data_IF_471690006349
#
_entry.id   IF_471690006349
#
_cell.length_a   1.000
_cell.length_b   1.000
_cell.length_c   1.000
_cell.angle_alpha   90.00
_cell.angle_beta   90.00
_cell.angle_gamma   90.00
#
_symmetry.space_group_name_H-M   'P 1'
#
loop_
_entity.id
_entity.type
_entity.pdbx_description
1 polymer ?
#
# COMPACT_ATOMS: atom_id res chain seq x y z
N UNK A 1 9.35 9.26 -18.73
CA UNK A 1 9.97 9.09 -17.23
C UNK A 1 12.16 9.22 -17.21
N UNK A 2 12.38 8.66 -18.50
CA UNK A 2 13.59 8.06 -18.75
C UNK A 2 14.35 9.84 -18.65
N UNK A 3 13.50 10.74 -19.05
CA UNK A 3 14.55 11.73 -19.46
C UNK A 3 14.71 12.47 -17.87
N UNK A 4 13.70 12.50 -17.05
CA UNK A 4 14.21 12.57 -15.44
C UNK A 4 14.48 12.04 -14.29
N UNK A 5 14.80 10.60 -14.82
CA UNK A 5 15.46 9.82 -14.29
C UNK A 5 16.95 9.48 -14.38
N UNK A 6 17.61 10.41 -16.01
CA UNK A 6 19.07 10.43 -16.75
C UNK A 6 19.20 11.30 -15.62
N UNK A 7 18.27 12.96 -15.60
CA UNK A 7 18.45 13.90 -15.10
C UNK A 7 18.89 13.82 -13.48
N UNK A 8 18.15 13.13 -12.75
CA UNK A 8 18.45 13.04 -10.91
C UNK A 8 19.99 12.03 -10.81
N UNK A 9 20.29 11.37 -12.36
CA UNK A 9 21.43 10.66 -11.94
C UNK A 9 22.65 11.32 -11.78
N UNK A 10 22.11 12.59 -12.79
CA UNK A 10 23.42 13.36 -13.14
C UNK A 10 23.65 14.56 -12.63
N UNK A 11 22.68 15.00 -11.46
CA UNK A 11 22.58 15.78 -10.68
C UNK A 11 22.95 15.38 -9.30
N UNK A 12 22.92 13.84 -8.88
CA UNK A 12 23.32 13.52 -7.40
C UNK A 12 24.83 13.97 -7.01
N UNK A 13 25.82 13.84 -7.52
CA UNK A 13 27.48 14.21 -7.42
C UNK A 13 26.92 15.57 -6.87
N UNK A 14 25.98 16.62 -6.84
CA UNK A 14 26.17 17.80 -7.12
C UNK A 14 24.90 18.64 -5.89
N UNK A 15 24.41 17.67 -5.30
CA UNK A 15 23.29 18.71 -4.50
C UNK A 15 22.68 17.06 -3.61
N UNK A 16 22.60 17.45 -2.33
CA UNK A 16 21.93 16.65 -1.46
C UNK A 16 20.30 15.82 -2.01
N UNK A 17 19.99 14.93 -2.72
CA UNK A 17 19.17 14.48 -3.16
C UNK A 17 18.00 14.08 -1.88
N UNK A 18 16.86 14.81 -1.80
CA UNK A 18 15.82 14.19 -1.05
C UNK A 18 14.65 13.39 -1.48
N UNK A 19 13.99 12.24 -1.21
CA UNK A 19 13.11 11.22 -1.79
C UNK A 19 11.63 11.44 -0.47
N UNK A 20 10.68 11.39 -1.18
CA UNK A 20 9.43 11.33 -0.43
C UNK A 20 8.84 10.04 -1.25
N UNK A 21 8.88 9.12 -0.59
CA UNK A 21 7.80 8.24 -0.48
C UNK A 21 6.11 8.26 -0.45
N UNK A 22 5.14 8.44 -1.22
CA UNK A 22 4.33 8.28 -0.91
C UNK A 22 3.12 7.52 -1.45
N UNK A 23 2.20 7.45 -0.41
CA UNK A 23 1.13 5.79 -0.09
C UNK A 23 -0.05 6.39 0.29
N UNK A 24 -1.17 5.77 -0.56
CA UNK A 24 -2.81 6.29 0.14
C UNK A 24 -3.28 5.15 0.65
N UNK A 25 -4.03 5.46 1.38
CA UNK A 25 -4.79 4.20 2.63
C UNK A 25 -6.45 5.03 2.60
N UNK A 26 -7.06 4.61 0.93
CA UNK A 26 -8.55 4.60 1.06
C UNK A 26 -9.11 4.16 1.71
N UNK A 27 -8.93 3.45 1.82
CA UNK A 27 -9.71 2.26 2.64
C UNK A 27 -10.47 2.68 4.43
N UNK A 28 -9.78 2.85 5.17
CA UNK A 28 -9.46 3.16 6.51
C UNK A 28 -10.42 4.17 7.32
N UNK A 29 -10.58 5.66 6.80
CA UNK A 29 -10.83 6.55 6.78
C UNK A 29 -12.47 6.88 5.75
N UNK A 30 -13.07 8.06 6.37
CA UNK A 30 -13.91 8.73 5.60
C UNK A 30 -13.54 9.74 4.60
N UNK A 31 -11.88 10.48 5.12
CA UNK A 31 -11.36 11.51 4.24
C UNK A 31 -10.16 10.24 3.73
N UNK A 32 -9.79 10.23 2.69
CA UNK A 32 -8.44 10.03 1.74
C UNK A 32 -7.16 9.86 2.65
N UNK A 33 -6.79 9.19 3.12
CA UNK A 33 -5.47 8.96 4.11
C UNK A 33 -4.28 9.33 2.91
N UNK A 34 -3.64 10.21 3.22
CA UNK A 34 -1.90 10.04 2.24
C UNK A 34 -0.78 10.46 3.35
N UNK A 35 0.25 9.21 3.06
CA UNK A 35 0.87 9.23 3.81
C UNK A 35 2.12 9.44 2.97
N UNK A 36 3.40 10.40 3.61
CA UNK A 36 5.19 10.21 3.19
C UNK A 36 5.61 10.29 4.35
N UNK A 37 6.67 9.74 3.33
CA UNK A 37 7.95 9.33 4.34
C UNK A 37 8.95 9.97 3.43
N UNK A 38 9.72 10.79 3.80
CA UNK A 38 11.22 11.78 3.51
C UNK A 38 12.32 10.83 4.20
N UNK A 39 13.49 10.66 2.80
CA UNK A 39 14.69 10.35 3.31
C UNK A 39 15.81 10.92 2.72
N UNK A 40 16.82 10.91 2.54
CA UNK A 40 17.86 11.15 2.00
C UNK A 40 18.20 10.04 0.84
N UNK A 41 18.33 10.72 -0.22
CA UNK A 41 18.90 9.64 -1.29
C UNK A 41 20.09 8.62 -0.74
N UNK A 42 20.49 7.27 -0.87
CA UNK A 42 21.76 6.48 -0.31
C UNK A 42 22.43 6.25 -1.91
N UNK A 43 23.66 6.34 -2.04
CA UNK A 43 24.49 5.95 -3.23
C UNK A 43 24.34 4.75 -3.54
N UNK A 44 24.46 3.83 -2.95
CA UNK A 44 24.38 2.47 -3.91
C UNK A 44 23.38 1.86 -4.17
N UNK A 45 22.25 2.01 -4.14
CA UNK A 45 20.86 1.64 -4.77
C UNK A 45 20.45 2.73 -5.78
N UNK A 46 19.75 2.05 -6.87
CA UNK A 46 18.77 2.77 -8.02
C UNK A 46 18.02 3.68 -7.45
N UNK A 47 17.99 4.99 -7.51
CA UNK A 47 16.61 5.78 -7.16
C UNK A 47 15.25 5.37 -7.32
N UNK A 48 14.85 4.54 -8.21
CA UNK A 48 13.86 4.33 -8.19
C UNK A 48 13.07 2.84 -7.69
N UNK A 49 14.22 2.09 -6.88
CA UNK A 49 14.37 1.21 -6.03
C UNK A 49 14.17 1.76 -4.52
N UNK A 50 14.85 2.44 -4.19
CA UNK A 50 14.76 3.78 -3.29
C UNK A 50 13.42 3.85 -2.70
N UNK A 51 12.63 5.03 -3.93
CA UNK A 51 11.61 5.42 -3.93
C UNK A 51 10.60 4.63 -3.25
N UNK A 52 10.15 2.91 -4.35
CA UNK A 52 9.63 1.91 -4.25
C UNK A 52 9.63 1.51 -2.63
N UNK A 53 10.93 1.48 -2.02
CA UNK A 53 11.19 0.55 -0.39
C UNK A 53 10.32 1.89 0.15
N UNK A 54 10.74 3.25 0.00
CA UNK A 54 10.24 4.39 0.89
C UNK A 54 9.27 4.49 1.04
N UNK A 55 7.75 4.13 0.25
CA UNK A 55 6.76 4.18 0.19
C UNK A 55 6.06 3.51 1.55
N UNK A 56 5.34 4.31 2.44
CA UNK A 56 4.41 3.43 3.72
C UNK A 56 3.65 2.37 3.20
N UNK A 57 3.76 1.41 3.76
CA UNK A 57 2.77 -0.05 3.79
C UNK A 57 1.73 0.50 4.65
N UNK A 58 0.32 0.39 3.46
CA UNK A 58 -0.76 0.78 4.70
C UNK A 58 -1.76 -0.37 4.62
N UNK A 59 -2.81 -0.15 5.69
CA UNK A 59 -3.74 -1.58 5.68
C UNK A 59 -4.43 -1.75 4.06
N UNK A 60 -4.95 -0.74 3.83
CA UNK A 60 -5.79 -0.95 2.63
C UNK A 60 -4.18 -1.73 1.56
N UNK A 61 -3.11 -1.84 1.27
CA UNK A 61 -2.22 -2.34 0.62
C UNK A 61 -2.36 -3.69 1.14
N UNK A 62 -2.20 -4.13 2.65
CA UNK A 62 -2.15 -5.51 2.42
C UNK A 62 -3.49 -6.19 2.21
N UNK A 63 -4.11 -5.46 2.66
CA UNK A 63 -5.81 -5.75 2.56
C UNK A 63 -6.25 -6.12 1.10
N UNK A 64 -5.91 -5.20 0.22
CA UNK A 64 -6.46 -5.41 -1.07
C UNK A 64 -4.70 -6.61 -1.58
N UNK A 65 -3.65 -6.58 -1.58
CA UNK A 65 -2.61 -7.60 -2.09
C UNK A 65 -3.76 -9.01 -1.30
N UNK A 66 -3.92 -9.35 -0.58
CA UNK A 66 -4.63 -10.65 -0.19
C UNK A 66 -5.97 -10.61 -1.17
N UNK A 67 -6.93 -9.36 -0.66
CA UNK A 67 -8.40 -9.43 -1.08
C UNK A 67 -8.21 -9.93 -2.83
N UNK A 68 -7.16 -9.56 -3.65
CA UNK A 68 -6.76 -9.54 -5.59
C UNK A 68 -6.87 -11.80 -5.25
N UNK A 69 -6.55 -12.19 -4.67
CA UNK A 69 -6.91 -13.64 -4.65
C UNK A 69 -7.73 -14.22 -3.91
N UNK A 70 -8.49 -13.32 -3.10
CA UNK A 70 -10.08 -13.97 -2.34
C UNK A 70 -10.94 -13.86 -2.96
N UNK A 71 -11.67 -15.16 -3.94
CA UNK A 71 -12.85 -14.81 -4.65
C UNK A 71 -13.96 -15.60 -4.03
N UNK A 72 -14.05 -16.02 -2.86
CA UNK A 72 -14.44 -16.83 -1.88
C UNK A 72 -15.21 -15.23 -1.14
N UNK A 73 -16.20 -15.79 -0.36
CA UNK A 73 -17.07 -15.06 1.31
C UNK A 73 -15.81 -15.29 2.08
N UNK A 74 -15.44 -14.55 2.80
CA UNK A 74 -14.65 -14.54 3.91
C UNK A 74 -15.38 -14.04 5.34
N UNK A 75 -14.83 -14.00 6.35
CA UNK A 75 -14.85 -13.22 7.83
C UNK A 75 -14.16 -12.41 7.89
N UNK A 76 -14.55 -11.21 8.98
CA UNK A 76 -13.26 -10.43 9.65
C UNK A 76 -12.31 -10.69 9.87
N UNK A 77 -12.57 -12.04 10.48
CA UNK A 77 -11.29 -12.60 11.48
C UNK A 77 -10.71 -13.34 10.37
N UNK A 78 -10.82 -13.70 9.44
CA UNK A 78 -9.86 -14.53 8.16
C UNK A 78 -8.87 -13.23 7.41
N UNK A 79 -9.90 -11.75 7.71
CA UNK A 79 -8.97 -10.30 6.96
C UNK A 79 -7.78 -10.14 7.85
N UNK A 80 -8.41 -10.00 8.92
CA UNK A 80 -7.52 -9.46 10.24
C UNK A 80 -6.18 -10.45 10.11
N UNK A 81 -6.28 -11.80 10.21
CA UNK A 81 -4.96 -12.84 10.57
C UNK A 81 -4.52 -12.76 9.25
N UNK A 82 -4.76 -12.34 7.83
CA UNK A 82 -4.50 -12.09 6.93
C UNK A 82 -3.15 -11.11 6.22
N UNK A 83 -4.03 -10.00 6.94
CA UNK A 83 -3.19 -9.20 7.15
C UNK A 83 -1.79 -8.77 7.86
N UNK A 84 -2.23 -9.35 9.37
CA UNK A 84 -1.24 -9.60 10.60
C UNK A 84 -0.24 -11.01 9.51
N UNK A 85 -0.62 -11.90 8.95
CA UNK A 85 0.36 -12.66 8.72
C UNK A 85 1.71 -11.96 7.40
N UNK A 86 0.31 -11.08 6.61
CA UNK A 86 1.13 -10.22 5.45
C UNK A 86 2.23 -9.37 6.26
N UNK A 87 1.75 -8.45 7.17
CA UNK A 87 2.55 -7.88 8.28
C UNK A 87 4.24 -8.07 8.87
N UNK A 88 3.62 -8.77 9.19
CA UNK A 88 4.66 -10.01 10.40
C UNK A 88 5.77 -10.45 9.27
N UNK A 89 5.73 -10.52 7.73
CA UNK A 89 6.50 -11.58 6.70
C UNK A 89 7.19 -10.27 6.00
N UNK A 90 7.06 -8.98 6.04
CA UNK A 90 7.06 -7.60 5.77
C UNK A 90 8.88 -7.49 5.86
N UNK A 91 9.63 -7.04 4.89
CA UNK A 91 10.98 -6.88 4.70
C UNK A 91 11.21 -5.77 5.70
N UNK A 92 12.15 -6.12 6.89
CA UNK A 92 12.47 -4.82 8.14
C UNK A 92 12.49 -3.79 6.85
N UNK A 93 13.30 -3.23 6.37
CA UNK A 93 13.79 -2.57 5.71
C UNK A 93 12.20 -1.33 5.28
N UNK A 94 11.19 -2.16 5.75
CA UNK A 94 9.70 -0.97 4.84
C UNK A 94 9.28 -0.43 5.90
N UNK A 95 8.74 0.96 5.74
CA UNK A 95 8.19 1.37 6.40
C UNK A 95 6.67 1.21 6.65
N UNK A 96 6.15 0.80 7.86
CA UNK A 96 4.33 0.44 7.91
C UNK A 96 4.44 1.62 8.96
N UNK A 97 2.82 1.98 8.46
CA UNK A 97 1.99 3.05 8.67
C UNK A 97 2.01 2.56 10.37
N UNK A 98 1.75 3.57 11.18
CA UNK A 98 1.68 3.45 12.68
C UNK A 98 0.80 3.00 13.16
N UNK A 99 -0.41 3.47 12.78
CA UNK A 99 -1.69 2.59 13.48
C UNK A 99 -1.62 1.02 12.91
N UNK A 100 -1.52 0.64 11.83
CA UNK A 100 -1.28 -0.36 11.43
C UNK A 100 -0.41 -1.28 12.17
N UNK A 101 0.74 -1.12 12.39
CA UNK A 101 1.68 -1.60 13.48
C UNK A 101 1.35 -1.20 14.74
N UNK A 102 0.80 -0.42 15.35
CA UNK A 102 0.22 -0.79 16.79
C UNK A 102 -0.87 -1.37 17.13
N UNK A 103 -1.81 -1.56 15.82
CA UNK A 103 -3.33 -2.03 15.65
C UNK A 103 -3.77 -2.73 14.73
N UNK A 104 -3.30 -3.46 14.30
CA UNK A 104 -3.46 -4.38 13.03
C UNK A 104 -5.05 -4.59 12.52
N UNK A 105 -5.46 -4.95 13.47
CA UNK A 105 -7.50 -5.31 13.86
C UNK A 105 -8.04 -3.90 13.58
N UNK A 106 -7.87 -3.04 14.60
CA UNK A 106 -8.68 -2.33 14.61
C UNK A 106 -8.62 -1.39 12.75
N UNK A 107 -7.29 -1.56 12.29
CA UNK A 107 -6.85 -1.04 11.21
C UNK A 107 -7.81 -1.45 10.09
N UNK A 108 -7.66 -2.61 10.05
CA UNK A 108 -8.07 -3.51 9.30
C UNK A 108 -10.02 -3.95 9.65
N UNK A 109 -10.29 -3.62 10.61
CA UNK A 109 -11.67 -3.74 10.67
C UNK A 109 -12.34 -2.34 10.13
N UNK A 110 -11.31 -0.98 10.41
CA UNK A 110 -11.69 0.12 9.66
C UNK A 110 -12.00 0.19 8.23
N UNK A 111 -10.71 -0.36 7.37
CA UNK A 111 -10.60 -0.70 6.05
C UNK A 111 -12.12 -1.14 5.74
N UNK A 112 -12.33 -2.27 6.02
CA UNK A 112 -13.43 -3.40 5.81
C UNK A 112 -14.68 -2.67 5.88
N UNK A 113 -14.97 -1.38 6.93
CA UNK A 113 -16.07 -0.82 6.90
C UNK A 113 -16.01 0.37 5.68
N UNK A 114 -14.83 1.11 5.24
CA UNK A 114 -15.08 1.80 4.89
C UNK A 114 -14.85 1.27 2.93
N UNK A 115 -14.61 -0.18 2.84
CA UNK A 115 -14.81 -0.89 1.54
C UNK A 115 -16.41 -0.92 1.42
N UNK A 116 -16.86 -1.26 2.60
CA UNK A 116 -18.59 -1.24 2.42
C UNK A 116 -19.19 0.33 2.23
N UNK A 117 -18.77 1.08 2.46
CA UNK A 117 -19.44 2.42 2.31
C UNK A 117 -19.01 2.64 0.96
N UNK A 118 -18.00 2.32 0.64
CA UNK A 118 -17.34 2.37 -1.16
C UNK A 118 -18.50 1.87 -1.93
N UNK A 119 -18.69 0.72 -1.47
CA UNK A 119 -19.54 -0.24 -2.21
C UNK A 119 -18.65 -1.33 -2.78
N UNK A 120 -17.35 -1.65 -2.31
CA UNK A 120 -16.44 -2.84 -3.05
C UNK A 120 -16.19 -4.13 -2.47
N UNK A 121 -17.08 -3.96 -0.92
CA UNK A 121 -17.74 -5.26 -0.08
C UNK A 121 -19.20 -5.05 0.25
N UNK A 122 -19.86 -6.12 0.14
CA UNK A 122 -20.99 -6.54 0.73
C UNK A 122 -20.90 -7.14 2.06
N UNK A 123 -21.80 -6.97 3.40
CA UNK A 123 -21.81 -7.84 4.30
C UNK A 123 -23.03 -8.55 4.45
N UNK A 124 -23.35 -9.86 4.64
CA UNK A 124 -24.22 -10.52 4.74
C UNK A 124 -24.04 -11.59 6.40
N UNK A 125 -24.80 -11.92 7.11
CA UNK A 125 -24.45 -12.66 8.25
C UNK A 125 -22.92 -12.81 8.44
N UNK A 126 -22.49 -11.38 8.83
CA UNK A 126 -20.97 -11.62 9.36
C UNK A 126 -19.94 -11.84 8.15
N UNK A 127 -20.57 -12.21 6.98
CA UNK A 127 -19.72 -12.79 5.51
C UNK A 127 -19.45 -11.30 5.05
N UNK A 128 -18.42 -11.40 4.29
CA UNK A 128 -18.33 -10.71 3.57
C UNK A 128 -17.72 -10.89 1.92
N UNK A 129 -18.61 -9.86 1.11
CA UNK A 129 -18.22 -10.09 -0.26
C UNK A 129 -17.68 -9.28 -1.21
N UNK A 130 -16.57 -9.56 -1.93
CA UNK A 130 -16.31 -8.33 -2.89
C UNK A 130 -17.90 -8.26 -4.14
N UNK A 131 -17.87 -6.87 -4.37
CA UNK A 131 -18.85 -6.61 -5.25
C UNK A 131 -18.07 -6.09 -6.71
N UNK A 132 -19.08 -6.13 -7.59
CA UNK A 132 -18.38 -5.55 -9.12
C UNK A 132 -17.77 -3.43 -8.93
N UNK A 133 -18.38 -3.14 -7.80
CA UNK A 133 -17.67 -1.98 -7.52
C UNK A 133 -16.69 -1.74 -6.93
N UNK A 134 -15.26 -1.18 -7.87
CA UNK A 134 -14.09 -1.79 -7.44
C UNK A 134 -14.02 -0.14 -7.40
N UNK A 135 -14.08 0.86 -8.41
CA UNK A 135 -13.46 1.98 -8.53
C UNK A 135 -13.84 2.94 -6.66
N UNK A 136 -13.25 4.33 -6.62
CA UNK A 136 -12.76 5.13 -5.61
C UNK A 136 -12.93 6.19 -6.06
N UNK A 137 -14.15 7.28 -5.86
CA UNK A 137 -14.85 8.50 -6.21
C UNK A 137 -13.55 9.48 -6.49
N UNK A 138 -12.24 9.68 -5.72
CA UNK A 138 -11.21 10.45 -5.30
C UNK A 138 -9.93 9.75 -6.62
N UNK A 139 -9.96 8.37 -7.28
CA UNK A 139 -9.32 8.15 -8.19
C UNK A 139 -9.76 7.55 -9.04
N UNK A 140 -10.58 8.75 -10.05
CA UNK A 140 -11.44 8.94 -10.97
C UNK A 140 -10.78 7.68 -12.48
N UNK A 141 -9.35 7.86 -12.52
CA UNK A 141 -9.17 7.18 -13.62
C UNK A 141 -8.27 6.03 -12.81
N UNK A 142 -8.55 5.30 -12.25
CA UNK A 142 -8.15 3.98 -11.61
C UNK A 142 -9.72 2.72 -11.51
N UNK A 143 -9.71 2.10 -12.25
CA UNK A 143 -11.27 1.53 -12.53
C UNK A 143 -11.08 0.54 -11.35
N UNK A 144 -10.49 -0.39 -11.10
CA UNK A 144 -10.12 -1.46 -9.79
C UNK A 144 -9.39 -0.65 -8.86
N UNK A 145 -9.76 -0.38 -7.54
CA UNK A 145 -8.87 0.47 -6.63
C UNK A 145 -8.03 -1.07 -5.62
N UNK A 146 -8.90 -2.30 -5.62
CA UNK A 146 -8.42 -3.11 -4.98
C UNK A 146 -6.78 -3.99 -5.53
N UNK A 147 -6.86 -3.68 -6.86
CA UNK A 147 -5.95 -4.28 -8.06
C UNK A 147 -4.86 -3.11 -7.78
N UNK A 148 -4.99 -2.07 -7.41
CA UNK A 148 -4.01 -0.56 -7.73
C UNK A 148 -3.52 -0.79 -6.47
N UNK A 149 -3.76 -1.11 -5.08
CA UNK A 149 -3.40 -1.22 -4.22
C UNK A 149 -2.39 -2.61 -3.53
N UNK A 150 -3.30 -3.24 -4.64
CA UNK A 150 -2.03 -4.47 -4.71
C UNK A 150 -0.98 -4.46 -5.19
N UNK A 151 -0.70 -3.51 -6.46
CA UNK A 151 -0.01 -3.66 -7.58
C UNK A 151 1.16 -2.79 -6.99
N UNK A 152 0.57 -1.60 -6.35
CA UNK A 152 1.25 -0.37 -5.85
C UNK A 152 2.29 -1.54 -3.66
N UNK A 153 1.70 -2.09 -3.84
CA UNK A 153 2.02 -3.26 -2.65
C UNK A 153 3.30 -3.97 -3.13
N UNK A 154 2.76 -4.68 -4.09
CA UNK A 154 4.24 -5.15 -4.66
C UNK A 154 5.06 -4.95 -5.60
N UNK A 155 5.08 -3.46 -5.84
CA UNK A 155 6.27 -2.59 -6.15
C UNK A 155 6.41 -2.49 -5.31
N UNK A 156 6.55 -2.11 -3.88
CA UNK A 156 6.79 -1.86 -2.55
C UNK A 156 7.67 -2.92 -2.08
N UNK A 157 7.22 -3.87 -2.05
CA UNK A 157 7.90 -5.22 -2.04
C UNK A 157 9.41 -5.42 -2.56
N UNK A 158 8.82 -5.23 -3.86
CA UNK A 158 10.29 -4.96 -4.81
C UNK A 158 11.34 -4.12 -4.30
N UNK A 159 11.06 -3.34 -3.64
CA UNK A 159 12.01 -2.62 -3.37
C UNK A 159 12.73 -2.44 -2.06
N UNK A 160 11.74 -3.23 -1.07
CA UNK A 160 11.90 -3.67 0.22
C UNK A 160 12.98 -5.29 0.08
N UNK A 161 13.06 -5.75 -0.66
CA UNK A 161 13.87 -7.13 -1.28
C UNK A 161 14.94 -6.70 -1.78
N UNK A 162 15.84 -5.78 -2.25
CA UNK A 162 16.29 -5.33 -3.17
C UNK A 162 17.50 -5.89 -2.24
N UNK A 163 18.49 -6.36 -3.17
CA UNK A 163 20.13 -6.48 -2.14
C UNK A 163 21.09 -6.17 -3.52
N UNK A 164 21.71 -5.55 -2.46
CA UNK A 164 22.46 -4.88 -3.46
C UNK A 164 23.73 -5.79 -3.98
N UNK A 165 24.13 -6.12 -5.05
CA UNK A 165 25.16 -7.01 -5.60
C UNK A 165 26.41 -6.55 -5.51
#
# INVERSE_FOLDING_TARGET
MQRLRGVLSRLRPLAVVWLAGISYDPFVGRRLGLLYRIAPAVDDVPLDIQLKRLRPVTTSALLASWLRTKNEPFSASEAVAAVKDQLDSLPAALFVEPRLRSDAKGATQAALHGMIRLGSLRAVNSTYSLTQKRSHPQFPRTADMIEYQANFHEETLQGGRYVAG
#
